data_IF_307722950313
#
_entry.id   IF_307722950313
#
_cell.length_a   1.000
_cell.length_b   1.000
_cell.length_c   1.000
_cell.angle_alpha   90.00
_cell.angle_beta   90.00
_cell.angle_gamma   90.00
#
_symmetry.space_group_name_H-M   'P 1'
#
loop_
_entity.id
_entity.type
_entity.pdbx_description
1 polymer ?
#
# COMPACT_ATOMS: atom_id res chain seq x y z
N UNK A 1 33.06 16.49 10.52
CA UNK A 1 33.00 16.28 11.60
C UNK A 1 31.39 15.51 12.46
N UNK A 2 31.83 14.44 13.29
CA UNK A 2 31.12 13.78 13.73
C UNK A 2 30.44 13.73 15.32
N UNK A 3 29.08 14.31 15.14
CA UNK A 3 28.66 14.13 16.28
C UNK A 3 28.18 12.93 17.08
N UNK A 4 27.72 12.96 18.59
CA UNK A 4 27.50 11.76 18.96
C UNK A 4 26.07 12.03 19.48
N UNK A 5 25.06 11.07 19.01
CA UNK A 5 24.04 11.93 19.69
C UNK A 5 23.18 10.02 20.26
N UNK A 6 22.38 10.52 21.45
CA UNK A 6 21.73 9.37 22.10
C UNK A 6 20.91 8.31 20.97
N UNK A 7 21.22 7.11 21.40
CA UNK A 7 19.97 6.12 20.84
C UNK A 7 18.92 6.23 20.72
N UNK A 8 18.18 6.71 21.89
CA UNK A 8 16.64 7.03 21.83
C UNK A 8 16.00 8.08 20.96
N UNK A 9 17.08 9.58 21.55
CA UNK A 9 16.83 10.79 20.57
C UNK A 9 16.87 10.42 18.78
N UNK A 10 17.56 9.34 18.70
CA UNK A 10 17.88 8.85 16.90
C UNK A 10 16.43 8.36 16.67
N UNK A 11 16.42 7.43 17.64
CA UNK A 11 15.05 6.53 17.22
C UNK A 11 13.71 7.77 16.96
N UNK A 12 13.50 8.78 18.15
CA UNK A 12 12.58 9.28 18.01
C UNK A 12 12.26 10.51 16.65
N UNK A 13 13.73 10.70 16.20
CA UNK A 13 13.52 11.68 15.05
C UNK A 13 13.55 10.61 13.98
N UNK A 14 14.09 9.72 13.39
CA UNK A 14 14.42 8.98 12.18
C UNK A 14 13.98 7.57 12.49
N UNK A 15 13.51 6.83 13.31
CA UNK A 15 12.74 5.86 13.49
C UNK A 15 13.92 4.89 14.08
N UNK A 16 13.46 3.56 14.60
CA UNK A 16 14.75 2.59 14.59
C UNK A 16 15.61 2.08 13.79
N UNK A 17 16.54 1.40 14.16
CA UNK A 17 17.75 1.14 13.34
C UNK A 17 18.45 -0.48 13.44
N UNK A 18 18.78 -0.66 13.03
CA UNK A 18 19.97 -1.44 12.86
C UNK A 18 19.87 -2.36 14.75
N UNK A 19 19.44 -3.74 14.64
CA UNK A 19 19.60 -4.59 16.19
C UNK A 19 18.37 -4.09 17.41
N UNK A 20 18.13 -2.87 16.56
CA UNK A 20 17.21 -2.34 17.92
C UNK A 20 15.36 -3.11 17.15
N UNK A 21 14.72 -3.43 18.43
CA UNK A 21 13.73 -3.99 18.60
C UNK A 21 12.28 -3.42 18.97
N UNK A 22 11.49 -4.00 18.22
CA UNK A 22 10.39 -2.63 18.17
C UNK A 22 8.88 -4.43 18.37
N UNK A 23 8.54 -3.75 18.96
CA UNK A 23 6.98 -4.48 19.37
C UNK A 23 5.65 -4.36 18.15
N UNK A 24 5.46 -5.78 18.05
CA UNK A 24 4.06 -5.47 17.37
C UNK A 24 2.75 -5.14 17.89
N UNK A 25 2.47 -4.07 17.95
CA UNK A 25 0.98 -3.60 18.90
C UNK A 25 1.36 -4.09 20.42
N UNK A 26 0.23 -4.69 20.29
CA UNK A 26 -0.18 -5.19 21.68
C UNK A 26 -0.28 -6.81 21.78
N UNK A 27 0.84 -7.03 21.16
CA UNK A 27 1.20 -8.64 21.17
C UNK A 27 2.45 -8.98 22.18
N UNK A 28 2.68 -9.73 22.05
CA UNK A 28 4.00 -10.20 22.94
C UNK A 28 5.25 -10.14 22.03
N UNK A 29 4.83 -10.28 20.24
CA UNK A 29 6.33 -10.42 19.25
C UNK A 29 6.37 -9.07 19.14
N UNK A 30 8.36 -9.38 18.47
CA UNK A 30 9.24 -8.27 18.58
C UNK A 30 9.76 -8.60 17.13
N UNK A 31 9.75 -7.43 16.63
CA UNK A 31 10.75 -7.79 16.04
C UNK A 31 11.85 -6.69 15.71
N UNK A 32 13.66 -7.41 15.07
CA UNK A 32 14.67 -6.51 15.12
C UNK A 32 14.70 -6.29 13.90
N UNK A 33 15.20 -5.26 13.57
CA UNK A 33 15.69 -4.38 12.32
C UNK A 33 16.99 -5.09 11.84
N UNK A 34 16.64 -5.64 10.40
CA UNK A 34 18.02 -6.19 10.24
C UNK A 34 19.06 -5.42 9.54
N UNK A 35 18.00 -4.25 8.56
CA UNK A 35 18.80 -3.73 7.66
C UNK A 35 18.07 -2.39 7.83
N UNK A 36 19.39 -1.14 7.34
CA UNK A 36 19.07 0.13 7.31
C UNK A 36 19.56 0.76 5.98
N UNK A 37 18.64 0.98 5.08
CA UNK A 37 19.00 1.21 3.34
C UNK A 37 19.19 3.32 3.95
N UNK A 38 18.88 3.62 4.96
CA UNK A 38 19.62 5.45 5.47
C UNK A 38 20.60 5.57 5.89
N UNK A 39 21.37 6.62 5.61
CA UNK A 39 22.73 7.03 6.31
C UNK A 39 22.32 7.80 7.20
N UNK A 40 23.33 7.46 8.31
CA UNK A 40 23.44 8.13 9.58
C UNK A 40 23.54 9.84 9.45
N UNK A 41 22.73 10.46 9.69
CA UNK A 41 23.15 11.81 9.21
C UNK A 41 22.63 12.62 8.19
N UNK A 42 22.58 12.09 7.75
CA UNK A 42 21.77 12.07 6.08
C UNK A 42 20.09 11.39 5.54
N UNK A 43 19.65 11.11 6.75
CA UNK A 43 18.30 10.89 6.63
C UNK A 43 17.61 11.89 5.98
N UNK A 44 16.78 11.69 4.91
CA UNK A 44 15.22 12.42 4.58
C UNK A 44 14.45 12.59 5.76
N UNK A 45 13.71 13.86 6.31
CA UNK A 45 13.07 14.22 7.16
C UNK A 45 12.09 15.12 6.54
N UNK A 46 10.85 15.30 6.91
CA UNK A 46 10.25 16.39 6.65
C UNK A 46 10.32 17.92 8.25
N UNK A 47 10.69 18.99 7.68
CA UNK A 47 10.87 19.78 9.15
C UNK A 47 12.13 20.43 9.33
N UNK A 48 12.49 19.98 10.16
CA UNK A 48 13.80 20.91 10.28
C UNK A 48 15.22 19.78 10.48
N UNK A 49 16.32 20.68 10.29
CA UNK A 49 17.70 19.66 9.85
C UNK A 49 17.63 19.78 8.40
N UNK A 50 18.40 18.37 8.13
CA UNK A 50 18.53 18.01 7.01
C UNK A 50 16.98 17.52 6.07
N UNK A 51 16.13 18.59 5.62
CA UNK A 51 15.13 18.56 5.40
C UNK A 51 14.81 18.59 3.31
N UNK A 52 13.66 18.18 3.24
CA UNK A 52 13.12 18.03 1.81
C UNK A 52 12.90 19.68 1.88
N UNK A 53 13.90 20.64 1.40
CA UNK A 53 14.43 21.37 1.08
C UNK A 53 14.95 21.74 -0.21
N UNK A 54 14.65 22.81 -0.83
CA UNK A 54 15.34 23.39 -2.03
C UNK A 54 17.22 23.61 -1.79
N UNK A 55 18.34 22.95 -2.11
CA UNK A 55 20.00 22.81 -2.44
C UNK A 55 19.64 21.74 -1.03
N UNK A 56 18.76 20.99 -0.02
CA UNK A 56 19.02 19.81 0.46
C UNK A 56 18.65 18.58 0.08
N UNK A 57 17.63 18.10 0.61
CA UNK A 57 16.94 16.82 0.53
C UNK A 57 16.11 16.94 -0.99
N UNK A 58 15.53 17.90 -1.47
CA UNK A 58 14.77 18.56 -2.56
C UNK A 58 16.48 18.93 -3.64
N UNK A 59 15.50 18.33 -4.79
CA UNK A 59 16.00 18.15 -6.04
C UNK A 59 14.80 19.85 -6.47
N UNK A 60 15.49 20.81 -6.92
CA UNK A 60 14.55 21.90 -7.85
C UNK A 60 14.24 22.11 -8.95
N UNK A 61 15.54 20.99 -9.91
CA UNK A 61 15.38 21.34 -11.44
C UNK A 61 14.69 19.63 -11.67
N UNK A 62 14.11 18.87 -11.08
CA UNK A 62 13.31 17.61 -10.84
C UNK A 62 12.07 18.22 -10.75
N UNK A 63 11.01 17.98 -11.73
CA UNK A 63 9.86 17.93 -11.55
C UNK A 63 8.82 16.50 -11.80
N UNK A 64 7.61 16.33 -11.07
CA UNK A 64 7.11 14.61 -11.31
C UNK A 64 6.97 14.58 -12.82
N UNK A 65 6.87 15.24 -13.80
CA UNK A 65 7.31 15.12 -15.62
C UNK A 65 8.29 14.35 -15.93
N UNK A 66 9.23 15.09 -15.28
CA UNK A 66 11.18 14.20 -15.90
C UNK A 66 11.49 13.59 -14.41
N UNK A 67 11.24 12.94 -13.26
CA UNK A 67 11.34 12.07 -12.64
C UNK A 67 11.46 11.96 -11.05
N UNK A 68 11.04 13.40 -11.18
CA UNK A 68 10.53 13.02 -9.37
C UNK A 68 9.56 12.58 -9.20
N UNK A 69 9.38 11.88 -7.85
CA UNK A 69 8.46 11.03 -7.14
C UNK A 69 7.36 11.59 -7.01
N UNK A 70 6.33 11.52 -7.07
CA UNK A 70 4.74 12.03 -6.30
C UNK A 70 4.71 11.82 -5.30
N UNK A 71 5.22 10.75 -4.00
CA UNK A 71 4.79 10.32 -2.71
C UNK A 71 6.39 10.20 -2.36
N UNK A 72 6.74 10.71 -0.87
CA UNK A 72 7.19 9.72 -0.38
C UNK A 72 6.93 9.62 1.00
N UNK A 73 7.42 8.31 1.86
CA UNK A 73 7.24 8.11 3.14
C UNK A 73 9.01 8.12 3.59
N UNK A 74 8.97 8.71 4.04
CA UNK A 74 10.37 8.70 4.96
C UNK A 74 10.83 7.37 6.07
N UNK A 75 11.62 7.01 6.48
CA UNK A 75 12.01 6.62 7.70
C UNK A 75 11.12 5.13 7.72
N UNK A 76 10.20 4.81 7.11
CA UNK A 76 9.52 3.93 7.15
C UNK A 76 10.44 2.33 7.92
N UNK A 77 9.96 1.33 8.82
CA UNK A 77 10.11 0.81 9.11
C UNK A 77 9.35 -0.51 8.24
N UNK A 78 9.43 -0.91 7.37
CA UNK A 78 9.35 -2.10 6.70
C UNK A 78 9.48 -3.82 7.50
N UNK A 79 7.81 -4.31 7.47
CA UNK A 79 7.98 -5.49 7.79
C UNK A 79 7.37 -6.16 6.32
N UNK A 80 8.06 -6.57 5.75
CA UNK A 80 7.67 -8.11 4.25
C UNK A 80 8.92 -9.19 4.19
N UNK A 81 8.52 -10.46 3.64
CA UNK A 81 8.52 -11.51 3.63
C UNK A 81 10.69 -11.61 2.79
N UNK A 82 11.22 -10.36 2.71
CA UNK A 82 12.35 -10.28 2.61
C UNK A 82 13.36 -9.99 3.58
N UNK A 83 12.64 -9.16 4.54
CA UNK A 83 13.35 -8.85 5.75
C UNK A 83 12.56 -7.84 6.58
N UNK A 84 13.34 -7.05 7.74
CA UNK A 84 12.20 -6.48 8.46
C UNK A 84 13.62 -4.67 8.14
N UNK A 85 13.08 -3.94 7.62
CA UNK A 85 14.22 -2.94 7.02
C UNK A 85 13.86 -1.65 7.51
N UNK A 86 15.12 -0.61 7.62
CA UNK A 86 14.53 0.91 7.70
C UNK A 86 14.61 1.51 6.37
N UNK A 87 13.80 1.99 5.54
CA UNK A 87 14.06 2.97 4.36
C UNK A 87 12.70 3.72 4.17
N UNK A 88 13.40 4.60 3.04
CA UNK A 88 12.14 5.33 2.94
C UNK A 88 11.49 4.44 1.07
N UNK A 89 10.25 4.99 1.25
CA UNK A 89 9.70 4.28 0.51
C UNK A 89 8.64 5.36 -0.87
N UNK A 90 9.26 5.27 -2.25
CA UNK A 90 8.79 5.85 -3.15
C UNK A 90 7.62 5.61 -4.02
N UNK A 91 6.82 6.38 -4.03
CA UNK A 91 5.61 5.74 -4.93
C UNK A 91 5.27 6.66 -6.07
N UNK A 92 5.45 6.84 -7.22
CA UNK A 92 5.03 7.30 -8.76
C UNK A 92 4.47 6.42 -9.71
N UNK A 93 3.12 7.57 -10.25
CA UNK A 93 1.85 7.24 -10.88
C UNK A 93 1.07 5.84 -10.00
N UNK A 94 1.05 6.15 -9.02
CA UNK A 94 -0.20 4.93 -8.34
C UNK A 94 0.86 4.29 -8.14
N UNK A 95 2.44 3.55 -8.18
CA UNK A 95 3.12 2.36 -7.54
C UNK A 95 3.83 2.81 -6.69
N UNK A 96 4.84 1.45 -6.47
CA UNK A 96 5.69 2.05 -5.36
C UNK A 96 6.89 1.72 -6.75
N UNK A 97 7.75 3.19 -6.51
CA UNK A 97 9.09 3.13 -7.59
C UNK A 97 10.04 2.27 -6.91
N UNK A 98 9.85 2.72 -6.13
CA UNK A 98 11.20 1.71 -5.34
C UNK A 98 11.19 1.79 -3.30
N UNK A 99 12.17 0.68 -2.88
CA UNK A 99 12.39 1.05 -1.69
C UNK A 99 13.92 1.38 -1.92
N UNK A 100 14.11 2.30 -0.50
CA UNK A 100 15.64 2.82 -0.39
C UNK A 100 16.39 3.97 0.14
N UNK A 101 17.28 4.44 -0.07
CA UNK A 101 17.55 6.19 -0.01
C UNK A 101 17.10 6.84 -0.99
N UNK A 102 16.22 7.55 -0.53
CA UNK A 102 15.66 9.31 -0.67
C UNK A 102 16.55 10.13 -1.00
N UNK A 103 16.14 10.98 -2.28
CA UNK A 103 16.71 12.64 -1.80
C UNK A 103 17.08 13.17 -2.97
N UNK A 104 18.15 14.08 -2.78
CA UNK A 104 18.82 15.01 -3.97
C UNK A 104 20.46 14.64 -4.29
N UNK A 105 19.92 13.44 -5.43
CA UNK A 105 21.68 12.67 -6.29
C UNK A 105 22.52 13.50 -6.47
N UNK A 106 22.66 15.24 -6.45
CA UNK A 106 23.11 16.09 -6.94
C UNK A 106 24.16 16.56 -5.79
N UNK A 107 23.68 16.23 -4.44
CA UNK A 107 23.90 16.69 -3.22
C UNK A 107 24.57 15.82 -2.28
N UNK A 108 24.00 14.46 -2.65
CA UNK A 108 23.39 12.96 -1.25
C UNK A 108 24.79 12.06 -2.15
N UNK A 109 25.08 11.18 -1.40
CA UNK A 109 25.83 10.29 -1.98
C UNK A 109 24.75 9.19 -1.71
N UNK A 110 24.52 7.85 -2.63
CA UNK A 110 23.56 6.38 -2.52
C UNK A 110 22.36 6.84 -2.46
N UNK A 111 21.96 7.68 -3.34
CA UNK A 111 20.42 8.17 -3.35
C UNK A 111 20.05 6.88 -4.63
N UNK A 112 19.09 6.20 -4.12
CA UNK A 112 18.15 5.62 -5.31
C UNK A 112 17.82 6.03 -6.31
N UNK A 113 18.51 5.83 -8.01
CA UNK A 113 17.63 6.70 -8.96
C UNK A 113 16.32 7.04 -9.14
N UNK A 114 15.62 5.73 -8.52
CA UNK A 114 13.71 5.78 -8.16
C UNK A 114 13.44 6.40 -7.54
N UNK A 115 13.91 6.94 -6.19
CA UNK A 115 13.69 7.28 -5.23
C UNK A 115 14.07 9.73 -5.25
N UNK A 116 14.03 10.26 -6.45
CA UNK A 116 14.62 11.18 -6.45
C UNK A 116 13.51 12.35 -6.02
N UNK A 117 13.56 13.70 -4.74
CA UNK A 117 12.49 14.14 -4.23
C UNK A 117 12.86 15.41 -5.12
N UNK A 118 11.92 16.04 -5.93
CA UNK A 118 11.98 16.77 -6.34
C UNK A 118 10.73 18.16 -5.54
N UNK A 119 10.29 19.44 -6.08
CA UNK A 119 9.41 20.64 -5.87
C UNK A 119 8.54 19.91 -5.56
N UNK A 120 7.77 19.00 -6.36
CA UNK A 120 5.97 18.49 -6.30
C UNK A 120 6.01 17.21 -5.67
N UNK A 121 6.63 16.77 -4.82
CA UNK A 121 7.09 15.41 -4.01
C UNK A 121 5.98 15.57 -2.89
N UNK A 122 4.97 15.12 -2.65
CA UNK A 122 4.24 14.87 -1.15
C UNK A 122 5.23 14.19 -0.10
N UNK A 123 5.22 14.62 1.18
CA UNK A 123 6.20 13.71 1.81
C UNK A 123 5.08 12.97 3.54
N UNK A 124 5.24 11.96 3.40
CA UNK A 124 4.31 11.40 4.68
C UNK A 124 5.53 10.45 5.33
N UNK A 125 5.41 11.38 6.81
CA UNK A 125 6.71 10.79 7.74
C UNK A 125 6.44 9.69 8.01
N UNK A 126 7.46 8.74 8.00
CA UNK A 126 7.14 7.22 8.54
C UNK A 126 7.60 6.69 9.67
N UNK A 127 8.40 8.09 10.51
CA UNK A 127 8.91 7.63 12.06
C UNK A 127 8.04 7.09 12.38
N UNK A 128 8.44 6.14 13.32
CA UNK A 128 7.88 5.20 14.38
C UNK A 128 6.53 4.64 14.01
N UNK A 129 6.24 4.36 12.54
CA UNK A 129 5.06 3.93 11.72
C UNK A 129 5.69 2.65 10.89
N UNK A 130 4.98 1.36 11.37
CA UNK A 130 5.29 -0.09 11.10
C UNK A 130 4.81 0.21 9.72
N UNK A 131 5.01 -0.11 8.08
CA UNK A 131 4.55 -0.62 7.25
C UNK A 131 4.64 -2.23 6.28
N UNK A 132 3.62 -2.46 6.49
CA UNK A 132 3.72 -3.82 5.66
C UNK A 132 2.63 -4.21 4.12
N UNK A 133 3.03 -4.49 3.75
CA UNK A 133 1.91 -5.13 2.12
C UNK A 133 0.57 -5.13 2.86
N UNK A 134 -0.02 -4.77 2.22
CA UNK A 134 -1.93 -5.17 3.05
C UNK A 134 -2.43 -5.99 2.44
N UNK A 135 -3.23 -6.16 3.23
CA UNK A 135 -4.24 -7.54 3.14
C UNK A 135 -5.28 -7.37 1.94
N UNK A 136 -4.67 -8.84 1.25
CA UNK A 136 -5.93 -9.20 0.22
C UNK A 136 -6.42 -10.34 0.33
N UNK A 137 -8.03 -10.12 0.48
CA UNK A 137 -8.93 -11.10 0.66
C UNK A 137 -9.80 -11.06 -0.72
N UNK A 138 -9.74 -12.78 -0.46
CA UNK A 138 -9.84 -13.26 -1.66
C UNK A 138 -11.15 -13.66 -1.93
N UNK A 139 -11.82 -13.84 -0.51
CA UNK A 139 -13.10 -14.71 -0.76
C UNK A 139 -14.09 -14.02 0.01
N UNK A 140 -14.34 -12.52 -0.33
CA UNK A 140 -15.82 -11.54 0.23
C UNK A 140 -16.70 -11.90 0.01
N UNK A 141 -17.83 -12.17 0.79
CA UNK A 141 -19.14 -12.13 0.45
C UNK A 141 -19.51 -10.49 0.44
N UNK A 142 -19.80 -9.68 -0.13
CA UNK A 142 -20.18 -8.00 -0.15
C UNK A 142 -21.68 -8.58 0.27
N UNK A 143 -21.98 -7.98 1.04
CA UNK A 143 -23.28 -7.46 1.66
C UNK A 143 -23.04 -5.92 2.05
N UNK A 144 -21.41 -5.57 3.18
CA UNK A 144 -20.96 -4.49 3.40
C UNK A 144 -19.24 -3.80 3.45
N UNK A 145 -19.20 -2.84 3.05
CA UNK A 145 -17.95 -2.47 3.09
C UNK A 145 -17.43 -2.71 4.35
N UNK A 146 -17.05 -3.14 5.18
CA UNK A 146 -16.55 -3.08 6.48
C UNK A 146 -15.14 -3.34 6.47
N UNK A 147 -14.96 -4.01 5.72
CA UNK A 147 -13.55 -4.27 6.07
C UNK A 147 -12.62 -3.68 5.63
N UNK A 148 -13.35 -2.31 5.14
CA UNK A 148 -12.17 -1.06 4.98
C UNK A 148 -11.41 -0.48 6.24
N UNK A 149 -12.21 -0.84 6.92
CA UNK A 149 -11.35 -0.22 7.84
C UNK A 149 -9.82 -1.19 8.61
N UNK A 150 -10.35 -2.82 8.38
CA UNK A 150 -9.85 -3.73 8.94
C UNK A 150 -8.25 -3.71 8.38
N UNK A 151 -7.76 -2.63 7.41
CA UNK A 151 -6.04 -2.89 6.80
C UNK A 151 -6.13 -3.75 5.91
N UNK A 152 -7.59 -4.01 4.82
CA UNK A 152 -7.87 -4.53 3.61
C UNK A 152 -7.44 -3.55 3.40
N UNK A 153 -6.42 -3.94 1.94
CA UNK A 153 -6.33 -3.25 0.64
C UNK A 153 -7.50 -3.27 -0.67
N UNK A 154 -7.22 -5.02 -0.23
CA UNK A 154 -7.87 -5.45 -1.64
C UNK A 154 -8.96 -6.63 -1.45
N UNK A 155 -9.80 -6.22 -1.88
CA UNK A 155 -11.36 -7.42 -1.70
C UNK A 155 -11.55 -8.09 -3.12
N UNK A 156 -11.44 -9.43 -2.98
CA UNK A 156 -12.09 -9.97 -4.41
C UNK A 156 -12.83 -10.77 -3.46
N UNK A 157 -14.36 -10.68 -4.46
CA UNK A 157 -15.26 -11.93 -4.20
C UNK A 157 -16.51 -11.27 -4.91
N UNK A 158 -17.85 -12.08 -4.24
CA UNK A 158 -19.20 -11.38 -4.85
C UNK A 158 -20.20 -11.05 -3.91
N UNK A 159 -21.30 -10.74 -4.44
CA UNK A 159 -22.56 -10.18 -3.60
C UNK A 159 -23.68 -9.26 -4.20
N UNK A 160 -24.26 -9.06 -4.06
CA UNK A 160 -25.04 -7.73 -4.86
C UNK A 160 -25.66 -6.67 -3.51
N UNK A 161 -24.69 -6.10 -2.47
CA UNK A 161 -24.63 -5.26 -1.43
C UNK A 161 -25.74 -5.85 -0.13
N UNK A 162 -26.56 -5.21 0.71
CA UNK A 162 -27.57 -5.15 1.65
C UNK A 162 -28.68 -5.82 1.32
N UNK A 163 -29.41 -5.32 0.69
CA UNK A 163 -30.41 -5.32 0.55
C UNK A 163 -31.37 -6.92 -0.77
N UNK A 164 -29.87 -7.08 -1.54
CA UNK A 164 -30.43 -8.95 -1.97
C UNK A 164 -29.19 -9.87 -1.88
N UNK A 165 -28.73 -9.32 -0.68
CA UNK A 165 -27.30 -10.12 -0.15
C UNK A 165 -27.73 -11.80 0.00
N UNK A 166 -28.99 -12.09 0.59
CA UNK A 166 -29.31 -13.52 0.64
C UNK A 166 -29.68 -14.15 -0.72
N UNK A 167 -29.45 -13.47 -1.99
CA UNK A 167 -30.18 -14.28 -3.17
C UNK A 167 -28.29 -14.38 -3.97
N UNK A 168 -27.83 -13.41 -3.64
CA UNK A 168 -26.70 -13.55 -4.51
C UNK A 168 -25.27 -13.22 -3.68
N UNK A 169 -25.26 -14.37 -2.43
CA UNK A 169 -24.37 -13.95 -1.59
C UNK A 169 -22.82 -13.62 -1.87
N UNK A 170 -22.69 -14.75 -2.62
CA UNK A 170 -21.58 -15.49 -3.15
C UNK A 170 -20.66 -15.00 -4.27
N UNK A 171 -21.70 -14.31 -5.38
CA UNK A 171 -21.12 -13.80 -6.40
C UNK A 171 -22.33 -12.55 -7.04
N UNK A 172 -21.43 -12.04 -7.97
CA UNK A 172 -22.02 -10.89 -8.35
C UNK A 172 -22.87 -11.12 -9.88
N UNK A 173 -23.60 -11.50 -9.97
CA UNK A 173 -24.41 -12.44 -11.28
C UNK A 173 -24.83 -11.12 -12.64
N UNK A 174 -24.52 -11.28 -13.38
CA UNK A 174 -25.11 -10.67 -14.67
C UNK A 174 -24.72 -8.75 -15.15
N UNK A 175 -24.40 -8.24 -16.12
CA UNK A 175 -23.65 -6.92 -16.14
C UNK A 175 -24.24 -6.08 -15.55
N UNK A 176 -25.86 -6.02 -15.05
CA UNK A 176 -26.43 -5.12 -14.09
C UNK A 176 -25.52 -4.74 -12.74
N UNK A 177 -25.85 -5.79 -12.15
CA UNK A 177 -25.18 -6.19 -10.69
C UNK A 177 -23.74 -5.82 -10.51
N UNK A 178 -22.69 -6.01 -11.66
CA UNK A 178 -21.34 -5.94 -11.81
C UNK A 178 -21.23 -4.76 -11.68
N UNK A 179 -21.70 -3.87 -12.66
CA UNK A 179 -21.83 -2.44 -12.86
C UNK A 179 -22.43 -1.42 -11.52
N UNK A 180 -23.67 -2.16 -11.39
CA UNK A 180 -24.08 -1.34 -9.88
C UNK A 180 -23.26 -1.56 -8.44
N UNK A 181 -22.60 -2.77 -8.51
CA UNK A 181 -21.12 -3.01 -7.17
C UNK A 181 -19.89 -2.20 -7.94
N UNK A 182 -19.48 -1.90 -9.32
CA UNK A 182 -18.29 -1.09 -9.46
C UNK A 182 -18.54 0.48 -8.73
N UNK A 183 -19.67 0.46 -9.38
CA UNK A 183 -20.60 2.33 -9.01
C UNK A 183 -20.40 2.16 -7.16
N UNK A 184 -20.67 0.95 -6.72
CA UNK A 184 -21.01 1.35 -5.11
C UNK A 184 -19.36 1.45 -4.29
N UNK A 185 -18.68 1.11 -4.86
CA UNK A 185 -17.21 0.77 -4.52
C UNK A 185 -16.27 1.94 -4.77
N UNK A 186 -17.05 2.88 -5.90
CA UNK A 186 -15.61 4.12 -6.23
C UNK A 186 -14.92 4.71 -5.45
N UNK A 187 -16.20 5.11 -4.03
CA UNK A 187 -15.47 5.89 -3.21
C UNK A 187 -14.65 5.47 -2.21
N UNK A 188 -14.61 4.31 -2.31
CA UNK A 188 -13.48 3.55 -1.13
C UNK A 188 -11.83 3.66 -1.51
N UNK A 189 -11.33 3.89 -0.76
CA UNK A 189 -9.95 4.11 -1.19
C UNK A 189 -9.03 2.51 -0.58
N UNK A 190 -9.84 1.57 -1.54
CA UNK A 190 -8.99 -0.08 -1.48
C UNK A 190 -9.33 -0.15 -3.12
N UNK A 191 -8.78 -1.46 -3.67
CA UNK A 191 -9.16 -1.80 -4.55
C UNK A 191 -10.68 -3.22 -4.48
N UNK A 192 -11.18 -3.40 -5.37
CA UNK A 192 -12.23 -4.21 -5.44
C UNK A 192 -12.26 -4.71 -6.46
N UNK A 193 -13.15 -6.13 -6.32
CA UNK A 193 -12.71 -6.76 -7.65
C UNK A 193 -14.06 -7.71 -7.15
N UNK A 194 -15.15 -8.17 -8.47
CA UNK A 194 -16.11 -9.13 -8.14
C UNK A 194 -16.52 -9.98 -9.34
N UNK A 195 -16.62 -10.89 -8.81
CA UNK A 195 -16.60 -12.02 -9.05
C UNK A 195 -18.30 -12.62 -9.85
N UNK A 196 -18.18 -12.53 -11.14
CA UNK A 196 -19.58 -13.37 -11.39
C UNK A 196 -20.12 -14.65 -11.43
N UNK A 197 -21.38 -15.21 -11.59
CA UNK A 197 -21.72 -16.28 -11.41
C UNK A 197 -21.08 -17.10 -12.55
N UNK A 198 -20.76 -18.44 -12.21
CA UNK A 198 -20.12 -19.63 -13.11
C UNK A 198 -21.04 -20.54 -13.21
N UNK A 199 -22.18 -20.74 -12.92
CA UNK A 199 -22.99 -21.68 -12.60
C UNK A 199 -24.07 -21.34 -13.70
N UNK A 200 -23.26 -21.84 -15.30
CA UNK A 200 -24.23 -21.61 -16.47
C UNK A 200 -24.27 -23.07 -17.32
N UNK A 201 -25.38 -22.92 -18.22
CA UNK A 201 -25.28 -24.10 -18.96
C UNK A 201 -24.76 -23.99 -20.03
N UNK A 202 -24.51 -22.73 -20.78
CA UNK A 202 -23.62 -21.85 -21.65
C UNK A 202 -22.65 -21.05 -21.41
N UNK A 203 -22.14 -21.02 -22.33
CA UNK A 203 -20.64 -20.06 -22.67
C UNK A 203 -21.20 -18.31 -22.52
N UNK A 204 -22.08 -18.20 -23.20
CA UNK A 204 -22.77 -16.65 -23.44
C UNK A 204 -22.81 -15.60 -22.35
N UNK A 205 -23.56 -16.15 -21.24
CA UNK A 205 -23.87 -15.45 -19.87
C UNK A 205 -22.16 -14.89 -19.28
N UNK A 206 -21.18 -16.18 -19.23
CA UNK A 206 -20.04 -16.29 -18.66
C UNK A 206 -19.13 -14.83 -19.39
N UNK A 207 -19.25 -14.91 -20.29
CA UNK A 207 -18.76 -13.85 -21.42
C UNK A 207 -19.44 -12.36 -21.22
N UNK A 208 -20.54 -12.53 -21.26
CA UNK A 208 -20.99 -10.95 -20.88
C UNK A 208 -20.38 -10.81 -19.54
N UNK A 209 -20.60 -11.63 -18.25
CA UNK A 209 -19.96 -11.03 -16.91
C UNK A 209 -18.82 -10.23 -16.91
N UNK A 210 -18.05 -11.22 -17.61
CA UNK A 210 -16.55 -10.94 -18.04
C UNK A 210 -16.08 -9.50 -18.66
N UNK A 211 -16.90 -9.32 -19.61
CA UNK A 211 -16.94 -8.08 -20.69
C UNK A 211 -17.39 -6.84 -19.57
N UNK A 212 -18.26 -7.30 -18.72
CA UNK A 212 -18.94 -6.22 -17.59
C UNK A 212 -18.13 -6.10 -16.68
N UNK A 213 -16.85 -6.78 -16.46
CA UNK A 213 -16.00 -6.20 -15.62
C UNK A 213 -15.89 -6.91 -14.49
N UNK A 214 -16.44 -8.38 -14.46
CA UNK A 214 -16.00 -9.01 -13.41
C UNK A 214 -14.25 -9.81 -13.77
N UNK A 215 -13.78 -9.77 -12.51
CA UNK A 215 -12.62 -9.87 -12.45
C UNK A 215 -12.34 -12.10 -12.36
N UNK A 216 -13.25 -12.40 -12.66
CA UNK A 216 -13.35 -13.74 -12.53
C UNK A 216 -14.92 -14.29 -11.80
N UNK A 217 -14.95 -15.87 -12.02
CA UNK A 217 -16.11 -16.27 -11.60
C UNK A 217 -16.22 -17.21 -10.87
N UNK A 218 -17.12 -17.45 -10.37
CA UNK A 218 -17.59 -17.95 -8.78
C UNK A 218 -18.38 -19.08 -9.02
N UNK A 219 -17.95 -20.66 -9.22
CA UNK A 219 -18.80 -21.55 -8.94
C UNK A 219 -19.35 -22.05 -7.21
N UNK A 220 -20.11 -21.66 -7.57
CA UNK A 220 -20.77 -21.95 -5.70
C UNK A 220 -21.52 -23.48 -6.24
N UNK A 221 -21.54 -24.10 -4.48
CA UNK A 221 -21.60 -24.94 -4.16
C UNK A 221 -23.61 -25.43 -4.24
N UNK A 222 -23.94 -25.96 -5.36
CA UNK A 222 -25.28 -26.21 -4.86
C UNK A 222 -25.45 -26.88 -3.91
N UNK A 223 -25.74 -26.18 -2.81
CA UNK A 223 -26.56 -27.72 -1.36
C UNK A 223 -27.75 -28.11 -2.51
N UNK A 224 -27.39 -29.32 -2.87
CA UNK A 224 -28.69 -30.20 -3.31
C UNK A 224 -29.33 -29.98 -2.07
N UNK A 225 -30.59 -29.56 -2.04
CA UNK A 225 -32.07 -29.68 -1.65
C UNK A 225 -32.38 -30.84 -1.92
N UNK A 226 -32.62 -32.21 -1.41
CA UNK A 226 -33.66 -33.22 -1.52
C UNK A 226 -34.84 -32.81 -1.21
#
# INVERSE_FOLDING_TARGET
>A
MSIKIDRKEYISMYGPTIGDKVRLGDTDLFIEVEKDYTNYGDEMKFGGGKTIRDGMGQNSDITNANGALDTLITNALILDYWGIVKADIGIKDGKIAGIGKSGNPDIMNGINPNLVVGTGTEVIAGEGMIVTAGGIDTHVHYICPQQVYSGMTTMIGGGTGPAVGTFATTCTPGEFNIHKMLEAVEEFPMNFGFFGKANSSSEAPLVEQIKAGAVGLKLHELLHQQ
#
